data_IF_156128762878
#
_entry.id   IF_156128762878
#
_cell.length_a   1.000
_cell.length_b   1.000
_cell.length_c   1.000
_cell.angle_alpha   90.00
_cell.angle_beta   90.00
_cell.angle_gamma   90.00
#
_symmetry.space_group_name_H-M   'P 1'
#
loop_
_entity.id
_entity.type
_entity.pdbx_description
1 polymer ?
#
# COMPACT_ATOMS: atom_id res chain seq x y z
N UNK A 1 2.23 0.35 22.13
CA UNK A 1 1.38 0.87 20.88
C UNK A 1 2.63 2.65 19.95
N UNK A 2 3.18 2.60 19.73
CA UNK A 2 3.25 4.10 19.41
C UNK A 2 1.99 5.05 18.88
N UNK A 3 1.71 6.38 19.32
CA UNK A 3 0.57 7.23 19.30
C UNK A 3 1.08 7.95 17.91
N UNK A 4 0.17 8.32 16.88
CA UNK A 4 0.56 9.04 15.74
C UNK A 4 -0.56 10.43 16.22
N UNK A 5 0.04 11.44 16.37
CA UNK A 5 -0.69 12.60 16.34
C UNK A 5 -1.22 13.34 15.35
N UNK A 6 -2.42 13.16 14.35
CA UNK A 6 -2.86 14.18 13.72
C UNK A 6 -3.72 15.29 14.58
N UNK A 7 -4.19 16.10 13.39
CA UNK A 7 -4.88 17.27 13.71
C UNK A 7 -6.07 16.84 13.71
N UNK A 8 -7.06 18.17 13.95
CA UNK A 8 -8.40 17.46 14.86
C UNK A 8 -9.72 17.07 13.54
N UNK A 9 -9.49 18.42 12.18
CA UNK A 9 -10.12 18.65 11.28
C UNK A 9 -9.21 16.55 10.52
N UNK A 10 -8.58 16.65 10.27
CA UNK A 10 -8.00 15.32 9.91
C UNK A 10 -8.94 14.54 10.53
N UNK A 11 -8.75 13.98 11.89
CA UNK A 11 -9.53 13.18 12.43
C UNK A 11 -10.95 13.02 12.23
N UNK A 12 -11.64 13.73 12.01
CA UNK A 12 -12.88 13.80 11.08
C UNK A 12 -13.18 13.49 10.22
N UNK A 13 -12.09 13.61 9.19
CA UNK A 13 -12.25 13.40 7.74
C UNK A 13 -11.89 11.35 7.72
N UNK A 14 -10.98 11.35 8.49
CA UNK A 14 -10.69 9.80 9.19
C UNK A 14 -12.12 9.17 9.52
N UNK A 15 -13.05 9.80 10.49
CA UNK A 15 -13.84 9.14 11.12
C UNK A 15 -14.87 9.12 9.88
N UNK A 16 -15.14 10.36 9.40
CA UNK A 16 -16.38 10.43 8.25
C UNK A 16 -15.92 8.85 7.05
N UNK A 17 -14.92 8.82 6.60
CA UNK A 17 -14.42 7.80 5.42
C UNK A 17 -14.39 6.29 6.14
N UNK A 18 -13.79 6.31 6.87
CA UNK A 18 -14.14 4.98 8.09
C UNK A 18 -15.35 4.49 7.98
N UNK A 19 -16.24 5.46 8.60
CA UNK A 19 -18.08 4.83 8.62
C UNK A 19 -18.41 4.67 6.84
N UNK A 20 -18.02 5.48 5.81
CA UNK A 20 -18.44 5.29 4.29
C UNK A 20 -17.77 4.26 3.85
N UNK A 21 -16.68 3.86 4.24
CA UNK A 21 -16.24 2.64 3.44
C UNK A 21 -16.21 1.11 4.48
N UNK A 22 -16.50 1.28 5.23
CA UNK A 22 -16.95 0.55 6.29
C UNK A 22 -15.53 -0.49 6.77
N UNK A 23 -15.00 0.48 7.47
CA UNK A 23 -13.53 0.20 7.86
C UNK A 23 -13.47 0.57 9.74
N UNK A 24 -12.85 0.16 10.49
CA UNK A 24 -12.05 0.99 11.59
C UNK A 24 -11.44 2.04 11.68
N UNK A 25 -11.57 3.22 12.21
CA UNK A 25 -10.70 4.50 11.99
C UNK A 25 -9.35 3.98 11.88
N UNK A 26 -8.63 3.22 12.75
CA UNK A 26 -7.43 2.56 12.76
C UNK A 26 -7.16 2.33 11.52
N UNK A 27 -7.99 0.99 10.81
CA UNK A 27 -7.64 0.26 9.36
C UNK A 27 -8.03 1.34 7.97
N UNK A 28 -8.81 2.09 8.22
CA UNK A 28 -8.69 3.35 7.48
C UNK A 28 -7.66 4.63 7.21
N UNK A 29 -7.04 4.59 8.72
CA UNK A 29 -5.49 5.74 8.83
C UNK A 29 -4.67 4.57 8.01
N UNK A 30 -4.54 3.27 8.36
CA UNK A 30 -3.67 2.17 7.87
C UNK A 30 -3.87 2.23 6.27
N UNK A 31 -4.80 2.27 6.12
CA UNK A 31 -4.82 2.26 4.23
C UNK A 31 -4.43 3.18 4.04
N UNK A 32 -4.69 4.12 3.82
CA UNK A 32 -4.24 6.03 3.70
C UNK A 32 -2.73 5.81 3.85
N UNK A 33 -2.34 5.58 4.61
CA UNK A 33 -0.92 5.61 5.13
C UNK A 33 0.19 4.71 3.96
N UNK A 34 -0.83 3.55 3.60
CA UNK A 34 -0.40 2.46 2.63
C UNK A 34 -0.73 3.03 1.52
N UNK A 35 -1.30 3.45 1.14
CA UNK A 35 -1.13 4.07 -0.45
C UNK A 35 -0.32 5.26 -0.98
N UNK A 36 -0.20 6.09 0.16
CA UNK A 36 0.59 7.50 0.17
C UNK A 36 2.03 6.34 0.06
N UNK A 37 2.19 5.94 1.22
CA UNK A 37 3.86 5.18 1.04
C UNK A 37 3.91 4.52 -0.42
N UNK A 38 3.40 3.61 -1.44
CA UNK A 38 3.12 3.44 -2.44
C UNK A 38 3.06 4.17 -3.43
N UNK A 39 2.03 5.00 -3.49
CA UNK A 39 2.42 6.08 -4.43
C UNK A 39 3.28 6.80 -4.43
N UNK A 40 4.18 7.22 -3.39
CA UNK A 40 5.64 7.48 -3.28
C UNK A 40 6.67 7.03 -3.97
N UNK A 41 6.68 5.26 -3.82
CA UNK A 41 7.55 4.47 -4.05
C UNK A 41 7.35 3.73 -5.53
N UNK A 42 6.08 4.35 -5.86
CA UNK A 42 5.72 4.08 -7.34
C UNK A 42 5.15 4.48 -7.96
N UNK A 43 5.51 6.09 -8.19
CA UNK A 43 4.90 6.96 -9.20
C UNK A 43 4.19 6.73 -9.90
N UNK A 44 4.96 5.69 -10.78
CA UNK A 44 4.16 5.85 -12.32
C UNK A 44 2.82 4.65 -11.82
N UNK A 45 2.89 3.99 -10.80
CA UNK A 45 1.64 3.42 -10.72
C UNK A 45 0.32 3.99 -10.66
N UNK A 46 -0.58 3.57 -11.11
CA UNK A 46 -2.18 4.69 -10.95
C UNK A 46 -2.47 3.56 -9.35
N UNK A 47 -3.82 4.32 -9.33
CA UNK A 47 -4.55 3.84 -8.15
C UNK A 47 -4.80 2.43 -8.39
N UNK A 48 -5.64 2.01 -9.16
CA UNK A 48 -6.07 0.71 -9.27
C UNK A 48 -4.75 -0.25 -9.05
N UNK A 49 -4.11 -0.01 -9.93
CA UNK A 49 -2.51 -1.03 -9.54
C UNK A 49 -1.85 -0.82 -8.08
N UNK A 50 -2.11 0.09 -7.32
CA UNK A 50 -1.84 0.23 -5.94
C UNK A 50 -2.70 -0.66 -4.93
N UNK A 51 -3.93 -0.49 -5.43
CA UNK A 51 -4.82 -0.97 -4.76
C UNK A 51 -5.10 -2.88 -5.00
N UNK A 52 -4.17 -3.25 -6.44
CA UNK A 52 -3.99 -4.97 -6.69
C UNK A 52 -2.75 -5.05 -5.61
N UNK A 53 -1.53 -4.71 -5.67
CA UNK A 53 -0.41 -4.09 -4.75
C UNK A 53 -0.81 -4.41 -3.55
N UNK A 54 -1.90 -3.96 -2.87
CA UNK A 54 -2.45 -3.85 -1.67
C UNK A 54 -2.84 -5.36 -1.23
N UNK A 55 -4.04 -6.20 -2.11
CA UNK A 55 -4.30 -7.07 -1.98
C UNK A 55 -3.27 -8.45 -1.71
N UNK A 56 -2.26 -8.05 -2.94
CA UNK A 56 -1.28 -8.96 -3.02
C UNK A 56 -0.28 -9.41 -1.69
N UNK A 57 -0.26 -7.85 -1.45
CA UNK A 57 0.75 -7.97 0.39
C UNK A 57 -0.20 -8.53 0.85
N UNK A 58 -1.57 -8.46 1.48
CA UNK A 58 -2.34 -8.95 2.11
C UNK A 58 -2.47 -10.14 1.90
N UNK A 59 -2.35 -11.02 0.74
CA UNK A 59 -2.40 -12.60 0.80
C UNK A 59 -1.12 -13.23 1.01
N UNK A 60 0.14 -12.37 0.91
CA UNK A 60 1.17 -12.60 1.09
C UNK A 60 1.79 -12.78 2.91
N UNK A 61 1.07 -12.11 3.46
CA UNK A 61 0.60 -11.74 5.08
C UNK A 61 1.29 -10.79 5.36
N UNK A 62 1.00 -9.75 4.65
CA UNK A 62 0.90 -8.35 5.13
C UNK A 62 1.96 -7.63 4.19
N UNK A 63 1.61 -6.48 4.86
CA UNK A 63 2.66 -5.28 4.14
C UNK A 63 3.35 -4.36 4.53
N UNK A 64 4.73 -4.80 4.63
CA UNK A 64 5.79 -3.86 5.68
C UNK A 64 6.90 -3.25 4.86
N UNK A 65 7.68 -2.42 5.15
CA UNK A 65 8.72 -1.59 4.65
C UNK A 65 9.77 -2.66 4.14
N UNK A 66 10.27 -3.85 5.06
CA UNK A 66 11.15 -4.76 3.88
C UNK A 66 10.72 -5.88 3.26
N UNK A 67 9.20 -6.61 2.84
CA UNK A 67 8.89 -6.61 1.47
C UNK A 67 8.50 -6.29 0.51
N UNK A 68 8.72 -4.41 1.24
CA UNK A 68 8.36 -3.73 -0.13
C UNK A 68 9.55 -3.12 -0.72
N UNK A 69 10.88 -3.68 -0.16
CA UNK A 69 12.34 -3.10 -0.14
C UNK A 69 12.71 -4.99 -1.17
N UNK A 70 11.81 -5.76 -0.91
CA UNK A 70 12.60 -6.82 -1.87
C UNK A 70 11.99 -7.03 -2.95
N UNK A 71 10.27 -6.56 -3.13
CA UNK A 71 9.46 -6.87 -4.30
C UNK A 71 10.41 -5.79 -5.50
N UNK A 72 11.09 -4.55 -5.04
CA UNK A 72 11.91 -3.75 -5.70
C UNK A 72 12.61 -4.70 -7.02
N UNK A 73 13.73 -5.75 -6.08
CA UNK A 73 14.65 -6.48 -6.26
C UNK A 73 14.16 -7.54 -7.27
N UNK A 74 12.51 -8.03 -7.70
CA UNK A 74 11.63 -9.12 -8.52
C UNK A 74 11.48 -8.79 -9.62
N UNK A 75 11.22 -7.53 -9.38
CA UNK A 75 10.50 -6.97 -10.87
C UNK A 75 11.61 -7.12 -12.20
N UNK A 76 13.03 -7.07 -11.75
CA UNK A 76 13.69 -7.01 -12.73
C UNK A 76 14.45 -8.55 -13.54
N UNK A 77 13.87 -9.62 -12.92
CA UNK A 77 13.99 -11.10 -13.29
C UNK A 77 12.86 -11.29 -14.11
N UNK A 78 11.57 -11.32 -14.20
CA UNK A 78 11.01 -11.40 -15.22
C UNK A 78 10.78 -11.22 -16.66
N UNK A 79 11.95 -10.19 -17.05
CA UNK A 79 12.24 -9.36 -18.28
C UNK A 79 13.65 -10.47 -18.51
N UNK A 80 14.60 -11.15 -17.90
CA UNK A 80 15.26 -11.95 -18.03
C UNK A 80 15.19 -13.52 -18.62
N UNK A 81 13.87 -14.02 -18.44
CA UNK A 81 13.17 -15.24 -18.70
C UNK A 81 12.72 -15.55 -19.67
N UNK A 82 12.15 -14.36 -20.55
CA UNK A 82 11.59 -14.43 -22.03
C UNK A 82 12.47 -14.17 -23.22
N UNK A 83 13.82 -13.86 -22.47
CA UNK A 83 14.73 -13.94 -23.98
C UNK A 83 15.90 -15.18 -23.78
N UNK A 84 15.22 -16.71 -22.89
CA UNK A 84 16.11 -17.81 -23.07
C UNK A 84 15.72 -18.64 -23.88
N UNK A 85 14.52 -18.64 -24.21
CA UNK A 85 13.54 -19.42 -25.88
C UNK A 85 13.67 -19.26 -26.96
N UNK A 86 14.64 -18.38 -27.28
CA UNK A 86 14.99 -18.17 -28.55
C UNK A 86 16.37 -18.39 -28.54
#
# INVERSE_FOLDING_TARGET
>A
MGIVKISDPMHENLRLASNALSRSINAQAEHWMRIGMLSELHPDLDHNHICRLLIRAELAGGLDLKSLSELTVNASLLETVSQADQ
#
